data_IF_157962143852
#
_entry.id   IF_157962143852
#
_cell.length_a   1.000
_cell.length_b   1.000
_cell.length_c   1.000
_cell.angle_alpha   90.00
_cell.angle_beta   90.00
_cell.angle_gamma   90.00
#
_symmetry.space_group_name_H-M   'P 1'
#
loop_
_entity.id
_entity.type
_entity.pdbx_description
1 polymer ?
#
# COMPACT_ATOMS: atom_id res chain seq x y z
N UNK A 1 -7.78 -21.08 6.90
CA UNK A 1 -7.40 -20.65 7.91
C UNK A 1 -5.92 -20.83 8.48
N UNK A 2 -5.12 -22.38 7.57
CA UNK A 2 -3.67 -22.71 7.74
C UNK A 2 -2.66 -21.56 6.58
N UNK A 3 -3.65 -21.10 5.67
CA UNK A 3 -3.11 -20.14 4.31
C UNK A 3 -3.05 -19.02 4.91
N UNK A 4 -3.74 -18.84 5.94
CA UNK A 4 -4.07 -17.29 6.19
C UNK A 4 -3.31 -17.09 7.29
N UNK A 5 -2.82 -17.44 8.21
CA UNK A 5 -1.65 -18.15 9.30
C UNK A 5 -0.40 -17.68 8.55
N UNK A 6 -0.17 -18.57 7.07
CA UNK A 6 1.15 -18.42 6.65
C UNK A 6 1.42 -17.22 5.97
N UNK A 7 0.11 -16.61 5.13
CA UNK A 7 0.34 -15.54 4.42
C UNK A 7 0.42 -13.63 5.36
N UNK A 8 -0.39 -14.26 6.25
CA UNK A 8 -1.28 -13.10 7.16
C UNK A 8 -0.16 -12.88 8.83
N UNK A 9 0.21 -14.02 8.77
CA UNK A 9 0.91 -14.40 10.19
C UNK A 9 -0.04 -14.96 11.28
N UNK A 10 0.00 -14.85 12.41
CA UNK A 10 -0.82 -15.39 13.52
C UNK A 10 -1.44 -14.23 14.27
N UNK A 11 -2.97 -14.61 14.39
CA UNK A 11 -3.78 -13.74 15.02
C UNK A 11 -3.42 -13.24 16.69
N UNK A 12 -2.92 -11.90 16.75
CA UNK A 12 -2.93 -11.58 18.09
C UNK A 12 -4.24 -10.76 19.54
N UNK A 13 -5.10 -12.10 18.93
CA UNK A 13 -6.42 -11.66 20.02
C UNK A 13 -5.88 -11.26 21.63
N UNK A 14 -5.11 -11.48 21.86
CA UNK A 14 -4.35 -10.99 23.16
C UNK A 14 -4.26 -9.04 23.23
N UNK A 15 -4.12 -8.99 22.10
CA UNK A 15 -3.80 -7.16 22.12
C UNK A 15 -4.60 -6.30 22.37
N UNK A 16 -4.96 -6.08 23.43
CA UNK A 16 -5.98 -4.89 24.07
C UNK A 16 -6.17 -3.61 23.36
N UNK A 17 -6.80 -3.11 22.34
CA UNK A 17 -6.89 -1.79 21.42
C UNK A 17 -7.78 -1.50 21.94
N UNK A 18 -7.38 0.03 21.84
CA UNK A 18 -7.93 1.16 22.93
C UNK A 18 -9.72 1.30 21.60
N UNK A 19 -11.16 1.63 22.02
CA UNK A 19 -12.09 1.86 20.86
C UNK A 19 -11.70 3.18 19.81
N UNK A 20 -10.70 4.21 19.84
CA UNK A 20 -10.36 5.01 19.07
C UNK A 20 -9.08 4.41 18.24
N UNK A 21 -8.55 3.64 18.77
CA UNK A 21 -7.22 2.98 17.89
C UNK A 21 -8.06 1.38 16.83
N UNK A 22 -9.35 1.17 17.42
CA UNK A 22 -9.60 0.34 16.62
C UNK A 22 -10.37 0.88 15.50
N UNK A 23 -11.58 2.04 15.75
CA UNK A 23 -11.99 2.61 14.87
C UNK A 23 -11.05 3.35 13.54
N UNK A 24 -9.92 3.83 14.33
CA UNK A 24 -8.77 4.33 13.28
C UNK A 24 -8.54 3.13 12.08
N UNK A 25 -8.09 1.83 12.78
CA UNK A 25 -8.01 0.75 12.02
C UNK A 25 -9.30 0.73 10.83
N UNK A 26 -10.07 0.47 11.57
CA UNK A 26 -11.10 0.15 11.22
C UNK A 26 -11.36 1.32 9.42
N UNK A 27 -11.19 2.53 9.72
CA UNK A 27 -10.96 2.95 8.31
C UNK A 27 -9.86 3.28 7.69
N UNK A 28 -8.56 3.19 8.60
CA UNK A 28 -7.62 2.56 7.63
C UNK A 28 -7.67 1.65 6.30
N UNK A 29 -8.48 0.31 6.97
CA UNK A 29 -8.43 -0.96 6.26
C UNK A 29 -9.63 -0.63 5.41
N UNK A 30 -10.45 0.03 5.48
CA UNK A 30 -11.88 0.44 4.90
C UNK A 30 -11.32 1.10 3.58
N UNK A 31 -9.84 2.26 3.81
CA UNK A 31 -9.73 2.90 3.01
C UNK A 31 -8.88 2.22 1.87
N UNK A 32 -7.60 1.32 1.99
CA UNK A 32 -7.62 0.33 1.18
C UNK A 32 -8.55 -0.53 0.34
N UNK A 33 -9.05 -1.02 1.06
CA UNK A 33 -10.60 -1.43 0.48
C UNK A 33 -11.53 -0.94 -0.46
N UNK A 34 -11.79 0.23 -0.19
CA UNK A 34 -12.12 0.90 -1.18
C UNK A 34 -11.74 1.01 -2.45
N UNK A 35 -10.59 1.83 -2.12
CA UNK A 35 -9.74 2.35 -3.04
C UNK A 35 -9.77 0.88 -4.28
N UNK A 36 -9.10 -0.23 -3.61
CA UNK A 36 -8.94 -1.41 -4.61
C UNK A 36 -10.11 -1.51 -5.23
N UNK A 37 -11.32 -1.64 -4.76
CA UNK A 37 -12.44 -2.04 -5.41
C UNK A 37 -12.95 -1.15 -6.69
N UNK A 38 -12.17 0.04 -6.65
CA UNK A 38 -12.44 1.21 -7.80
C UNK A 38 -11.04 1.38 -8.54
N UNK A 39 -10.13 0.94 -8.33
CA UNK A 39 -8.97 0.48 -8.93
C UNK A 39 -8.64 -0.91 -10.27
N UNK A 40 -9.29 -0.49 -11.42
CA UNK A 40 -9.41 -1.46 -12.54
C UNK A 40 -8.01 -2.85 -12.38
N UNK A 41 -7.24 -2.04 -11.86
CA UNK A 41 -5.70 -3.04 -11.98
C UNK A 41 -5.55 -4.09 -10.62
N UNK A 42 -6.35 -3.52 -10.28
CA UNK A 42 -6.25 -3.95 -8.35
C UNK A 42 -6.09 -5.60 -8.59
N UNK A 43 -5.74 -6.12 -7.66
CA UNK A 43 -5.84 -7.61 -7.55
C UNK A 43 -7.08 -8.13 -6.71
N UNK A 44 -8.45 -8.83 -6.72
CA UNK A 44 -9.68 -8.81 -5.98
C UNK A 44 -8.87 -9.04 -4.39
N UNK A 45 -9.77 -8.96 -3.52
CA UNK A 45 -9.24 -8.55 -2.36
C UNK A 45 -10.12 -9.59 -1.77
N UNK A 46 -9.74 -10.47 -0.91
CA UNK A 46 -9.89 -11.91 -0.41
C UNK A 46 -10.53 -11.82 0.68
N UNK A 47 -9.82 -10.90 1.95
CA UNK A 47 -10.59 -10.64 3.05
C UNK A 47 -9.64 -9.18 3.57
N UNK A 48 -10.79 -8.71 4.43
CA UNK A 48 -9.97 -7.07 5.23
C UNK A 48 -10.57 -7.81 6.67
N UNK A 49 -9.65 -7.39 7.41
CA UNK A 49 -9.39 -7.72 8.69
C UNK A 49 -9.19 -6.41 10.02
N UNK A 50 -9.60 -6.10 11.09
CA UNK A 50 -9.17 -5.30 11.71
C UNK A 50 -8.44 -5.96 13.22
N UNK A 51 -8.42 -6.86 13.09
CA UNK A 51 -7.72 -8.25 14.36
C UNK A 51 -6.00 -8.01 14.01
N UNK A 52 -5.53 -7.67 14.95
CA UNK A 52 -3.72 -7.57 14.70
C UNK A 52 -3.16 -8.53 14.46
N UNK A 53 -2.50 -8.70 13.51
CA UNK A 53 -1.92 -9.99 12.75
C UNK A 53 -0.28 -9.61 12.58
N UNK A 54 0.72 -10.08 13.03
CA UNK A 54 2.45 -10.41 13.34
C UNK A 54 2.09 -8.81 13.77
N UNK A 55 2.70 -8.15 13.12
CA UNK A 55 3.17 -6.20 13.58
C UNK A 55 2.27 -5.67 13.06
N UNK A 56 1.32 -6.12 12.27
CA UNK A 56 0.48 -4.93 11.63
C UNK A 56 -1.28 -4.89 12.66
N UNK A 57 -1.87 -3.71 12.56
CA UNK A 57 -2.59 -3.67 13.31
C UNK A 57 -4.28 -4.49 12.64
N UNK A 58 -4.18 -4.02 11.71
CA UNK A 58 -4.96 -4.87 10.61
C UNK A 58 -4.33 -4.76 9.45
N UNK A 59 -4.89 -5.70 8.36
CA UNK A 59 -4.66 -5.96 7.12
C UNK A 59 -5.93 -6.12 6.17
N UNK A 60 -5.84 -5.19 4.63
CA UNK A 60 -6.42 -6.24 3.50
C UNK A 60 -5.83 -6.95 3.03
N UNK A 61 -6.10 -8.27 2.33
CA UNK A 61 -5.66 -9.10 1.83
C UNK A 61 -6.19 -9.29 0.14
N UNK A 62 -5.11 -9.09 -0.58
CA UNK A 62 -5.39 -9.39 -2.42
C UNK A 62 -4.49 -10.53 -2.27
N UNK A 63 -5.53 -11.01 -3.49
CA UNK A 63 -4.83 -12.01 -3.74
C UNK A 63 -5.43 -11.92 -5.64
N UNK A 64 -4.12 -12.30 -6.51
CA UNK A 64 -4.55 -12.60 -7.86
C UNK A 64 -5.14 -13.80 -8.59
N UNK A 65 -6.16 -13.31 -9.29
CA UNK A 65 -6.94 -14.90 -9.99
C UNK A 65 -5.62 -15.61 -10.53
N UNK A 66 -4.68 -15.00 -10.95
CA UNK A 66 -3.63 -15.82 -12.14
C UNK A 66 -2.72 -15.99 -11.81
N UNK A 67 -1.09 -16.55 -11.99
CA UNK A 67 0.38 -16.36 -11.44
C UNK A 67 0.54 -15.19 -12.39
N UNK A 68 1.05 -14.40 -12.09
CA UNK A 68 1.12 -13.05 -12.64
C UNK A 68 2.74 -13.50 -12.64
N UNK A 69 3.82 -13.59 -14.07
CA UNK A 69 4.83 -13.57 -14.46
C UNK A 69 5.70 -12.09 -14.34
N UNK A 70 4.90 -11.03 -14.53
CA UNK A 70 5.20 -9.88 -15.18
C UNK A 70 3.80 -9.28 -14.36
N UNK A 71 4.46 -7.60 -14.18
CA UNK A 71 3.66 -6.44 -13.30
C UNK A 71 3.60 -5.28 -14.45
N UNK A 72 2.35 -5.24 -14.95
CA UNK A 72 2.18 -3.90 -15.76
C UNK A 72 2.18 -2.24 -14.97
N UNK A 73 2.94 -1.81 -15.95
CA UNK A 73 2.55 -0.22 -15.48
C UNK A 73 1.52 0.36 -14.62
N UNK A 74 0.35 -0.37 -15.31
CA UNK A 74 -1.29 0.78 -14.86
C UNK A 74 -1.02 -0.30 -13.45
N UNK A 75 -0.95 -1.82 -13.51
CA UNK A 75 -1.25 -2.30 -11.92
C UNK A 75 -0.56 -1.64 -10.90
N UNK A 76 1.07 -1.91 -11.09
CA UNK A 76 1.88 -0.69 -10.33
C UNK A 76 1.36 0.26 -9.83
N UNK A 77 0.86 1.28 -10.59
CA UNK A 77 0.49 2.55 -10.14
C UNK A 77 -1.37 2.39 -9.95
N UNK A 78 -2.15 1.17 -9.81
CA UNK A 78 -3.08 1.06 -8.98
C UNK A 78 -3.10 0.27 -7.58
N UNK A 79 -1.86 -0.56 -7.54
CA UNK A 79 -0.88 -0.84 -6.27
C UNK A 79 -0.35 0.19 -5.19
N UNK A 80 0.28 1.59 -5.86
CA UNK A 80 0.28 2.38 -5.15
C UNK A 80 -0.97 3.39 -4.71
N UNK A 81 -1.70 3.48 -5.40
CA UNK A 81 -2.71 4.43 -4.90
C UNK A 81 -3.58 3.72 -3.68
N UNK A 82 -3.82 1.98 -4.33
CA UNK A 82 -4.28 1.26 -2.54
C UNK A 82 -3.69 1.41 -1.76
N UNK A 83 -1.88 1.79 -1.51
CA UNK A 83 -1.06 1.45 -0.23
C UNK A 83 -1.25 2.94 0.06
N UNK A 84 -1.81 3.98 -0.84
CA UNK A 84 -2.21 5.25 0.11
C UNK A 84 -3.87 5.71 0.81
N UNK A 85 -4.58 4.30 0.36
CA UNK A 85 -5.97 4.13 0.88
C UNK A 85 -6.18 4.47 2.26
N UNK A 86 -5.03 3.80 2.82
CA UNK A 86 -5.34 3.84 4.75
C UNK A 86 -5.06 5.47 4.77
N UNK A 87 -3.82 5.84 4.95
CA UNK A 87 -3.28 7.04 5.02
C UNK A 87 -4.72 8.05 4.70
N UNK A 88 -5.05 8.32 3.70
CA UNK A 88 -6.35 9.59 2.97
C UNK A 88 -7.50 8.89 4.02
N UNK A 89 -7.58 7.70 4.02
CA UNK A 89 -8.71 7.44 5.08
C UNK A 89 -8.60 7.90 6.16
N UNK A 90 -7.67 7.75 6.90
CA UNK A 90 -7.61 8.75 8.31
C UNK A 90 -7.28 10.13 8.16
N UNK A 91 -6.64 10.92 7.18
CA UNK A 91 -6.84 12.40 6.96
C UNK A 91 -8.12 13.05 6.41
N UNK A 92 -9.27 12.13 5.95
CA UNK A 92 -10.37 12.95 5.56
C UNK A 92 -11.09 12.66 6.51
N UNK A 93 -11.39 11.75 7.66
CA UNK A 93 -12.04 11.26 8.74
C UNK A 93 -11.78 11.74 10.13
N UNK A 94 -10.30 12.05 9.85
CA UNK A 94 -10.12 12.28 11.47
C UNK A 94 -9.11 13.88 11.54
N UNK A 95 -9.29 14.59 10.34
CA UNK A 95 -8.31 15.41 9.84
C UNK A 95 -6.28 14.94 10.23
N UNK A 96 -5.75 16.19 9.34
CA UNK A 96 -4.32 16.32 8.82
C UNK A 96 -3.37 15.98 10.50
N UNK A 97 -4.31 16.66 11.05
CA UNK A 97 -3.35 16.46 12.90
C UNK A 97 -3.34 15.25 13.15
N UNK A 98 -4.39 14.29 12.82
CA UNK A 98 -4.85 13.16 13.64
C UNK A 98 -4.02 12.04 12.57
N UNK A 99 -3.40 11.67 11.79
CA UNK A 99 -2.94 10.81 10.94
C UNK A 99 -2.06 10.31 11.85
N UNK A 100 -1.57 9.23 12.12
CA UNK A 100 -0.93 8.55 12.33
C UNK A 100 0.74 7.36 11.77
N UNK A 101 1.29 7.51 12.47
CA UNK A 101 2.35 6.30 11.75
C UNK A 101 2.52 5.01 11.26
N UNK A 102 1.06 4.33 11.42
CA UNK A 102 0.32 2.81 11.02
C UNK A 102 0.27 2.87 9.45
N UNK A 103 0.62 4.01 8.78
CA UNK A 103 0.47 4.13 7.26
C UNK A 103 1.95 3.89 6.82
N UNK A 104 3.46 3.52 7.59
CA UNK A 104 4.21 3.98 7.33
C UNK A 104 5.17 2.57 6.26
N UNK A 105 4.42 1.37 6.89
CA UNK A 105 4.70 0.47 5.45
C UNK A 105 3.96 0.52 4.50
N UNK A 106 3.07 1.23 4.08
CA UNK A 106 2.42 1.30 3.05
C UNK A 106 3.09 2.72 1.98
N UNK A 107 3.32 3.57 2.95
CA UNK A 107 4.37 4.66 2.44
C UNK A 107 5.95 3.82 2.03
N UNK A 108 6.29 2.91 2.90
CA UNK A 108 7.60 2.74 2.27
C UNK A 108 7.42 1.47 0.91
N UNK A 109 6.36 1.02 1.13
CA UNK A 109 6.11 -0.19 -0.12
C UNK A 109 5.75 0.83 -1.57
N UNK A 110 5.17 2.06 -1.45
CA UNK A 110 4.70 2.65 -2.53
C UNK A 110 5.76 3.53 -2.93
N UNK A 111 6.83 3.96 -1.76
CA UNK A 111 8.06 4.66 -2.58
C UNK A 111 8.88 3.73 -3.18
N UNK A 112 9.40 2.19 -2.55
CA UNK A 112 10.09 1.50 -2.90
C UNK A 112 9.65 1.01 -4.45
N UNK A 113 8.50 0.77 -4.63
CA UNK A 113 7.47 0.21 -5.69
C UNK A 113 8.06 1.50 -7.26
N UNK A 114 7.41 2.70 -6.55
CA UNK A 114 8.02 4.21 -7.41
C UNK A 114 9.59 4.30 -8.10
N UNK A 115 10.19 4.00 -7.06
CA UNK A 115 11.83 4.05 -7.11
C UNK A 115 11.98 2.86 -8.28
N UNK A 116 11.43 1.42 -8.20
CA UNK A 116 12.14 0.40 -9.34
C UNK A 116 11.32 1.04 -10.72
N UNK A 117 10.21 1.37 -10.45
CA UNK A 117 9.35 1.69 -11.86
C UNK A 117 10.33 2.96 -12.25
N UNK A 118 11.34 3.79 -11.89
CA UNK A 118 12.08 4.47 -12.07
C UNK A 118 13.72 4.38 -12.81
N UNK A 119 13.77 3.09 -11.58
CA UNK A 119 15.62 2.86 -11.82
C UNK A 119 15.87 1.32 -12.68
N UNK A 120 14.96 0.74 -12.32
CA UNK A 120 15.06 -0.87 -12.72
C UNK A 120 14.08 -1.13 -13.87
N UNK A 121 13.01 -0.55 -14.06
CA UNK A 121 11.64 -0.91 -15.09
C UNK A 121 11.77 -0.37 -16.30
N UNK A 122 12.13 0.49 -16.44
CA UNK A 122 12.61 2.28 -17.48
C UNK A 122 11.07 2.59 -17.39
N UNK A 123 10.04 2.71 -16.64
CA UNK A 123 8.61 3.03 -16.77
C UNK A 123 8.89 4.74 -16.67
N UNK A 124 9.40 5.31 -16.32
CA UNK A 124 9.77 7.07 -16.51
C UNK A 124 9.79 7.29 -17.81
N UNK A 125 9.21 8.55 -18.40
CA UNK A 125 9.46 8.98 -20.26
C UNK A 125 10.49 10.00 -19.75
N UNK A 126 10.83 10.07 -18.77
CA UNK A 126 12.17 11.02 -18.49
C UNK A 126 13.59 10.50 -18.72
N UNK A 127 13.23 9.61 -17.41
CA UNK A 127 14.63 8.80 -17.48
C UNK A 127 14.51 7.73 -18.72
N UNK A 128 13.69 7.44 -19.00
CA UNK A 128 13.94 6.30 -20.17
C UNK A 128 14.01 4.89 -19.59
N UNK A 129 14.30 3.79 -20.84
CA UNK A 129 13.99 2.63 -20.23
C UNK A 129 15.53 2.24 -20.08
N UNK A 130 16.50 3.01 -18.91
CA UNK A 130 17.91 2.40 -18.50
C UNK A 130 17.78 2.23 -17.02
N UNK A 131 18.87 1.34 -16.54
CA UNK A 131 19.03 1.13 -15.16
C UNK A 131 19.35 1.75 -14.29
N UNK A 132 19.44 2.55 -13.52
CA UNK A 132 19.81 3.55 -12.72
C UNK A 132 20.13 2.81 -11.27
N UNK A 133 20.56 1.52 -11.23
CA UNK A 133 21.42 0.80 -9.99
C UNK A 133 22.72 0.87 -9.40
N UNK A 134 22.19 0.83 -8.23
CA UNK A 134 23.87 0.67 -6.95
C UNK A 134 24.39 -0.75 -7.80
N UNK A 135 25.05 -0.64 -8.37
CA UNK A 135 26.19 -2.18 -8.02
C UNK A 135 26.02 -2.85 -7.11
N UNK A 136 25.40 -3.53 -6.67
CA UNK A 136 25.16 -4.73 -5.53
C UNK A 136 26.36 -5.26 -6.07
N UNK A 137 27.68 -5.16 -5.72
CA UNK A 137 28.84 -6.05 -5.71
C UNK A 137 28.66 -6.82 -4.28
N UNK A 138 28.69 -7.97 -4.74
CA UNK A 138 28.45 -9.06 -3.79
C UNK A 138 28.99 -8.56 -2.26
N UNK A 139 28.85 -8.70 -1.14
CA UNK A 139 30.01 -8.62 -0.05
C UNK A 139 30.37 -9.60 -0.07
N UNK A 140 31.79 -9.86 -1.02
CA UNK A 140 32.75 -10.99 -0.56
C UNK A 140 33.63 -10.90 0.38
N UNK A 141 33.94 -11.12 1.48
CA UNK A 141 34.58 -11.28 2.80
C UNK A 141 34.71 -9.91 3.50
N UNK A 142 33.62 -9.42 4.27
CA UNK A 142 33.77 -8.61 5.40
C UNK A 142 34.27 -7.36 5.28
N UNK A 143 34.37 -6.64 4.52
CA UNK A 143 35.06 -5.14 3.58
C UNK A 143 33.70 -4.52 3.14
N UNK A 144 33.35 -3.63 4.44
CA UNK A 144 32.12 -2.21 3.28
C UNK A 144 33.09 -1.62 2.30
N UNK A 145 32.94 -2.29 0.85
CA UNK A 145 33.33 -1.25 -0.08
C UNK A 145 32.16 -0.06 0.33
N UNK A 146 33.02 1.25 -0.27
CA UNK A 146 32.51 2.55 -0.21
C UNK A 146 31.07 2.13 -1.09
N UNK A 147 30.06 2.51 -1.11
CA UNK A 147 28.73 2.64 -2.18
C UNK A 147 29.43 3.62 -2.86
N UNK A 148 30.06 3.93 -4.51
CA UNK A 148 30.01 5.02 -5.26
C UNK A 148 28.92 5.11 -5.50
N UNK A 149 28.14 5.36 -6.10
CA UNK A 149 26.57 6.00 -6.65
C UNK A 149 27.33 6.54 -8.02
N UNK A 150 27.01 5.76 -9.05
CA UNK A 150 27.74 6.05 -10.67
C UNK A 150 26.89 6.80 -11.45
N UNK A 151 25.83 7.82 -10.67
CA UNK A 151 25.44 8.77 -11.63
C UNK A 151 25.16 10.19 -11.05
N UNK A 152 24.99 10.74 -11.83
CA UNK A 152 25.34 12.29 -11.16
C UNK A 152 24.47 12.93 -10.75
N UNK A 153 24.31 13.60 -9.75
CA UNK A 153 23.96 14.52 -9.11
C UNK A 153 22.07 15.29 -9.71
N UNK A 154 21.96 15.40 -11.47
CA UNK A 154 21.37 16.28 -11.87
C UNK A 154 20.52 14.74 -12.32
N UNK A 155 20.40 13.73 -12.30
CA UNK A 155 20.31 12.26 -12.58
C UNK A 155 19.88 11.97 -11.33
N UNK A 156 20.17 12.21 -10.16
CA UNK A 156 19.57 12.04 -9.12
C UNK A 156 18.33 12.80 -8.52
N UNK A 157 18.41 14.09 -8.81
CA UNK A 157 17.16 14.65 -8.82
C UNK A 157 16.16 14.70 -9.89
N UNK A 158 16.33 14.01 -10.93
CA UNK A 158 15.54 13.86 -11.67
C UNK A 158 14.65 12.50 -11.14
N UNK A 159 15.63 11.11 -10.71
CA UNK A 159 14.58 10.13 -9.71
C UNK A 159 14.00 10.85 -9.09
N UNK A 160 14.90 11.29 -8.34
CA UNK A 160 13.47 11.55 -7.18
C UNK A 160 12.35 12.93 -7.64
N UNK A 161 12.42 13.43 -8.01
CA UNK A 161 11.36 14.07 -8.74
C UNK A 161 10.14 13.02 -9.64
N UNK A 162 10.93 12.48 -10.42
CA UNK A 162 9.43 11.16 -10.85
C UNK A 162 9.34 10.04 -9.89
N UNK A 163 10.08 9.86 -8.99
CA UNK A 163 9.49 9.23 -7.99
C UNK A 163 8.56 9.92 -7.17
N UNK A 164 8.25 10.95 -6.78
CA UNK A 164 7.73 11.76 -6.22
C UNK A 164 6.48 11.58 -7.06
N UNK A 165 6.60 12.43 -8.52
CA UNK A 165 5.48 12.94 -9.31
C UNK A 165 4.53 10.65 -9.23
N UNK A 166 5.19 9.85 -9.31
CA UNK A 166 4.14 8.03 -9.16
C UNK A 166 3.86 8.33 -7.74
N UNK A 167 4.27 8.54 -6.76
CA UNK A 167 3.58 8.70 -5.44
C UNK A 167 2.73 9.53 -5.51
N UNK A 168 2.45 10.56 -6.35
CA UNK A 168 1.77 11.46 -5.95
C UNK A 168 0.27 11.75 -6.66
N UNK A 169 0.66 11.03 -7.92
CA UNK A 169 -0.56 10.67 -8.71
C UNK A 169 -1.32 9.30 -8.09
N UNK A 170 -0.40 8.49 -7.09
CA UNK A 170 -1.06 7.39 -6.57
C UNK A 170 -2.26 7.79 -5.04
N UNK A 171 -1.68 8.69 -4.60
CA UNK A 171 -2.15 9.55 -3.69
C UNK A 171 -3.60 10.08 -3.83
N UNK A 172 -3.16 10.98 -5.23
CA UNK A 172 -4.49 11.55 -5.80
C UNK A 172 -5.57 10.89 -6.06
N UNK A 173 -5.46 9.76 -7.19
CA UNK A 173 -6.01 8.90 -6.76
C UNK A 173 -6.86 7.99 -6.26
N UNK A 174 -6.39 7.91 -5.17
CA UNK A 174 -6.90 7.16 -3.70
C UNK A 174 -7.63 8.06 -3.00
N UNK A 175 -7.27 10.01 -2.95
CA UNK A 175 -7.93 10.48 -2.67
C UNK A 175 -9.22 11.19 -3.48
N UNK A 176 -9.03 10.79 -4.69
CA UNK A 176 -10.40 11.12 -5.92
C UNK A 176 -11.30 9.91 -4.85
N UNK A 177 -11.14 8.76 -5.18
CA UNK A 177 -12.09 7.54 -4.76
C UNK A 177 -12.64 7.43 -3.69
N UNK A 178 -11.58 7.97 -2.28
CA UNK A 178 -12.51 8.15 -1.25
C UNK A 178 -13.38 9.09 -1.04
N UNK A 179 -13.02 10.20 -1.72
CA UNK A 179 -13.92 11.17 -1.62
C UNK A 179 -15.27 10.88 -2.33
N UNK A 180 -15.34 10.43 -3.54
CA UNK A 180 -16.72 10.00 -4.26
C UNK A 180 -17.54 9.08 -3.62
N UNK A 181 -16.81 8.14 -2.77
CA UNK A 181 -17.00 7.17 -2.31
C UNK A 181 -16.98 7.03 -0.88
N UNK A 182 -17.09 8.32 -0.48
CA UNK A 182 -17.10 8.54 1.36
C UNK A 182 -18.30 7.68 2.08
N UNK A 183 -19.55 7.58 1.90
CA UNK A 183 -20.08 6.19 2.13
C UNK A 183 -20.27 5.19 2.06
N UNK A 184 -18.94 4.79 1.13
CA UNK A 184 -19.10 3.42 1.14
C UNK A 184 -18.51 3.20 1.97
N UNK A 185 -17.11 4.13 2.25
CA UNK A 185 -15.67 4.14 3.35
C UNK A 185 -16.48 3.76 4.76
N UNK A 186 -17.70 4.67 5.14
CA UNK A 186 -18.31 5.10 6.44
C UNK A 186 -19.33 3.46 6.83
N UNK A 187 -19.59 2.91 5.38
CA UNK A 187 -20.47 1.68 5.75
C UNK A 187 -19.39 0.48 6.03
N UNK A 188 -18.51 0.13 5.35
CA UNK A 188 -17.21 -0.61 5.18
C UNK A 188 -16.87 -0.69 6.99
N UNK A 189 -16.00 0.79 7.33
CA UNK A 189 -15.52 1.02 8.29
C UNK A 189 -16.58 0.44 9.61
N UNK A 190 -17.66 0.67 9.54
CA UNK A 190 -18.79 0.44 10.52
C UNK A 190 -18.73 -1.17 10.77
N UNK A 191 -18.82 -1.60 9.56
CA UNK A 191 -19.16 -2.95 8.84
C UNK A 191 -17.81 -4.18 9.86
N UNK A 192 -16.55 -3.25 9.30
CA UNK A 192 -15.50 -3.80 10.23
C UNK A 192 -15.18 -3.99 11.81
N UNK A 193 -15.92 -3.05 12.08
CA UNK A 193 -15.96 -2.60 13.51
C UNK A 193 -16.66 -3.41 14.25
N UNK A 194 -18.29 -3.86 13.71
CA UNK A 194 -18.88 -5.12 14.26
C UNK A 194 -18.73 -6.35 14.23
N UNK A 195 -17.98 -6.66 12.71
CA UNK A 195 -18.00 -8.20 12.48
C UNK A 195 -15.92 -8.72 12.32
N UNK A 196 -15.33 -7.88 12.93
CA UNK A 196 -13.69 -7.58 12.72
C UNK A 196 -12.92 -8.22 11.51
N UNK A 197 -13.48 -8.86 10.64
CA UNK A 197 -12.77 -9.55 9.58
C UNK A 197 -14.13 -9.56 8.50
N UNK A 198 -13.77 -9.42 7.15
CA UNK A 198 -14.69 -9.60 6.50
C UNK A 198 -14.15 -10.32 5.07
N UNK A 199 -14.83 -11.46 4.47
CA UNK A 199 -14.22 -11.75 3.16
C UNK A 199 -14.67 -10.81 1.78
N UNK A 200 -14.10 -10.86 0.82
CA UNK A 200 -14.26 -9.93 -0.63
C UNK A 200 -15.59 -9.91 -0.86
N UNK A 201 -16.14 -10.85 -0.55
CA UNK A 201 -17.30 -11.21 -0.99
C UNK A 201 -18.41 -10.64 -0.41
N UNK A 202 -18.24 -10.40 1.09
CA UNK A 202 -19.50 -9.59 2.14
C UNK A 202 -18.76 -8.27 1.70
N UNK A 203 -17.84 -7.74 1.14
CA UNK A 203 -17.47 -6.52 1.31
C UNK A 203 -18.05 -6.69 -0.05
N UNK A 204 -18.16 -7.38 -1.09
CA UNK A 204 -18.90 -6.39 -2.38
C UNK A 204 -20.14 -6.41 -2.23
N UNK A 205 -20.84 -7.22 -1.13
CA UNK A 205 -22.18 -7.32 -1.30
C UNK A 205 -22.70 -6.34 -0.06
N UNK A 206 -21.99 -5.76 0.32
CA UNK A 206 -21.99 -4.59 1.47
C UNK A 206 -22.13 -2.80 0.85
N UNK A 207 -21.22 -3.11 -0.06
CA UNK A 207 -21.12 -1.55 -0.79
C UNK A 207 -21.57 -1.63 -2.44
#
# INVERSE_FOLDING_TARGET
EAKDKVMMGAERRSMVMSEDEKKLTAYHEAGHAIVALNEKASDPIHKATIIPRGRALGMVMRLPERDQLSVTREKMYSDIAVAMGGRIAEEIIFGHDKVTSGASSDIDMATKMAKNMVTKYGMSKELGPLAYGENEEEVFLGRSVTKSQNISEDTARKIDSEVKKIVDVGYERAKKVLSEKLDDLHKLAKALLIYETLSGDEIRDLI
#
